data_IF_378140173645
#
_entry.id   IF_378140173645
#
_cell.length_a   1.000
_cell.length_b   1.000
_cell.length_c   1.000
_cell.angle_alpha   90.00
_cell.angle_beta   90.00
_cell.angle_gamma   90.00
#
_symmetry.space_group_name_H-M   'P 1'
#
loop_
_entity.id
_entity.type
_entity.pdbx_description
1 polymer ?
#
# COMPACT_ATOMS: atom_id res chain seq x y z
N UNK A 1 -13.64 -1.73 24.86
CA UNK A 1 -14.32 -1.53 24.82
C UNK A 1 -14.73 -1.63 26.79
N UNK A 2 -14.46 -0.75 27.31
CA UNK A 2 -15.13 -0.76 28.65
C UNK A 2 -16.08 0.39 29.22
N UNK A 3 -17.32 -0.29 29.76
CA UNK A 3 -18.56 -0.27 29.87
C UNK A 3 -18.66 0.83 31.00
N UNK A 4 -18.24 1.83 31.51
CA UNK A 4 -18.61 2.90 32.50
C UNK A 4 -17.86 4.01 32.65
N UNK A 5 -18.07 4.82 31.95
CA UNK A 5 -17.10 6.37 32.27
C UNK A 5 -17.71 7.17 30.74
N UNK A 6 -17.40 8.19 30.86
CA UNK A 6 -18.44 9.16 29.91
C UNK A 6 -17.74 8.92 28.85
N UNK A 7 -19.37 9.50 27.68
CA UNK A 7 -18.86 8.90 26.09
C UNK A 7 -17.72 9.78 26.19
N UNK A 8 -16.99 9.03 25.58
CA UNK A 8 -15.45 9.37 25.15
C UNK A 8 -15.38 9.13 23.29
N UNK A 9 -15.49 9.71 22.30
CA UNK A 9 -15.65 9.87 21.06
C UNK A 9 -13.59 9.99 20.97
N UNK A 10 -13.41 8.49 20.91
CA UNK A 10 -12.25 8.46 20.81
C UNK A 10 -11.96 8.12 19.01
N UNK A 11 -11.88 8.81 18.20
CA UNK A 11 -11.37 8.61 16.51
C UNK A 11 -10.13 7.78 16.71
N UNK A 12 -9.85 6.64 15.73
CA UNK A 12 -8.94 6.47 15.42
C UNK A 12 -7.97 6.95 14.79
N UNK A 13 -6.16 6.74 15.47
CA UNK A 13 -5.64 7.76 14.89
C UNK A 13 -5.02 7.09 13.89
N UNK A 14 -4.21 8.10 13.20
CA UNK A 14 -3.83 8.32 11.42
C UNK A 14 -2.63 6.94 11.83
N UNK A 15 -1.75 7.55 12.97
CA UNK A 15 -0.41 6.84 12.76
C UNK A 15 -0.94 5.63 14.15
N UNK A 16 -0.54 4.56 14.31
CA UNK A 16 -0.47 3.43 15.25
C UNK A 16 0.81 2.35 14.98
N UNK A 17 1.43 2.07 15.74
CA UNK A 17 2.66 0.65 15.59
C UNK A 17 2.06 -0.33 16.25
N UNK A 18 1.84 -1.47 15.97
CA UNK A 18 1.71 -2.58 16.48
C UNK A 18 2.79 -3.52 16.62
N UNK A 19 3.02 -4.07 17.44
CA UNK A 19 4.25 -5.34 17.52
C UNK A 19 3.35 -6.46 17.50
N UNK A 20 4.03 -7.41 16.87
CA UNK A 20 3.31 -8.67 16.98
C UNK A 20 4.25 -9.32 18.15
N UNK A 21 3.78 -9.99 19.00
CA UNK A 21 4.60 -11.32 20.28
C UNK A 21 4.59 -12.39 19.93
N UNK A 22 5.70 -12.60 19.81
CA UNK A 22 5.89 -14.18 20.39
C UNK A 22 6.43 -14.99 21.39
N UNK A 23 5.76 -15.51 22.24
CA UNK A 23 6.26 -15.70 23.54
C UNK A 23 6.53 -17.37 23.70
N UNK A 24 7.83 -17.74 24.12
CA UNK A 24 8.53 -18.78 24.43
C UNK A 24 9.23 -18.83 25.91
N UNK A 25 8.65 -19.81 26.59
CA UNK A 25 8.74 -19.93 28.01
C UNK A 25 9.82 -21.03 28.20
N UNK A 26 10.31 -21.09 29.03
CA UNK A 26 11.34 -22.21 29.41
C UNK A 26 11.68 -22.36 30.92
N UNK A 27 11.70 -23.65 31.35
CA UNK A 27 12.07 -23.72 32.68
C UNK A 27 13.13 -22.92 32.78
N UNK A 28 13.72 -22.23 34.15
CA UNK A 28 14.67 -21.33 34.51
C UNK A 28 14.70 -21.21 36.36
N UNK A 29 15.99 -21.78 37.26
CA UNK A 29 17.17 -21.76 36.30
C UNK A 29 17.33 -23.55 36.13
N UNK A 30 18.59 -23.87 35.68
CA UNK A 30 18.35 -25.23 35.12
C UNK A 30 18.95 -25.81 36.56
N UNK A 31 18.66 -27.33 36.34
CA UNK A 31 19.56 -28.10 37.21
C UNK A 31 20.74 -27.87 37.82
N UNK A 32 21.68 -27.67 36.62
CA UNK A 32 23.24 -27.53 36.96
C UNK A 32 23.57 -25.90 37.61
N UNK A 33 22.53 -25.38 37.44
CA UNK A 33 22.60 -24.17 38.38
C UNK A 33 22.65 -24.35 39.87
N UNK A 34 21.90 -25.48 40.35
CA UNK A 34 22.00 -25.79 41.23
C UNK A 34 23.38 -26.03 42.30
N UNK A 35 24.42 -26.86 41.36
CA UNK A 35 25.86 -27.17 41.91
C UNK A 35 26.60 -25.88 41.52
N UNK A 36 26.12 -24.66 41.56
CA UNK A 36 26.65 -23.59 41.92
C UNK A 36 26.24 -23.43 42.90
N UNK A 37 25.15 -22.79 43.39
CA UNK A 37 24.30 -22.26 44.91
C UNK A 37 23.31 -23.11 45.08
N UNK A 38 23.66 -23.64 45.55
CA UNK A 38 22.17 -24.83 46.43
C UNK A 38 21.21 -23.85 47.49
N UNK A 39 22.02 -22.89 48.42
CA UNK A 39 21.35 -21.72 48.97
C UNK A 39 20.01 -21.45 48.65
N UNK A 40 20.66 -20.82 46.87
CA UNK A 40 19.69 -19.36 46.48
C UNK A 40 18.80 -20.38 45.68
N UNK A 41 18.83 -21.66 45.32
CA UNK A 41 18.13 -22.18 43.98
C UNK A 41 16.40 -22.18 44.50
N UNK A 42 16.15 -22.67 45.71
CA UNK A 42 14.94 -22.60 46.31
C UNK A 42 14.02 -21.21 46.40
N UNK A 43 14.86 -20.31 46.24
CA UNK A 43 14.54 -18.50 46.64
C UNK A 43 14.52 -18.20 45.14
N UNK A 44 15.30 -18.20 44.15
CA UNK A 44 15.38 -18.10 42.81
C UNK A 44 13.76 -18.98 42.05
N UNK A 45 13.84 -20.08 42.43
CA UNK A 45 12.36 -20.77 41.72
C UNK A 45 11.35 -20.32 42.36
N UNK A 46 10.92 -19.85 43.09
CA UNK A 46 9.63 -19.48 44.29
C UNK A 46 9.79 -17.87 43.55
N UNK A 47 10.35 -17.07 43.29
CA UNK A 47 10.43 -16.12 43.27
C UNK A 47 10.69 -14.87 41.67
N UNK A 48 11.92 -15.57 41.02
CA UNK A 48 12.55 -15.30 40.03
C UNK A 48 11.84 -15.57 38.76
N UNK A 49 12.24 -14.36 37.91
CA UNK A 49 11.45 -14.68 36.31
C UNK A 49 12.72 -14.45 35.85
N UNK A 50 13.04 -14.92 34.73
CA UNK A 50 14.04 -14.23 33.20
C UNK A 50 13.20 -13.84 32.03
N UNK A 51 13.15 -12.37 31.66
CA UNK A 51 12.78 -11.98 30.71
C UNK A 51 13.64 -11.38 29.49
N UNK A 52 13.62 -12.13 28.31
CA UNK A 52 14.11 -11.37 27.58
C UNK A 52 13.51 -11.03 26.17
N UNK A 53 13.62 -10.11 26.04
CA UNK A 53 12.56 -9.12 25.09
C UNK A 53 13.67 -9.20 24.06
N UNK A 54 13.09 -9.62 22.62
CA UNK A 54 14.13 -9.49 21.50
C UNK A 54 13.36 -9.16 20.52
N UNK A 55 13.54 -8.53 18.88
CA UNK A 55 12.99 -8.78 17.89
C UNK A 55 13.23 -10.10 17.22
N UNK A 56 12.08 -10.75 16.59
CA UNK A 56 12.09 -11.95 15.95
C UNK A 56 12.96 -11.82 14.60
N UNK A 57 12.64 -10.69 14.01
CA UNK A 57 13.19 -10.14 12.68
C UNK A 57 13.45 -9.02 12.77
N UNK A 58 14.05 -8.76 11.59
CA UNK A 58 14.89 -6.94 11.66
C UNK A 58 13.73 -6.46 10.59
N UNK A 59 12.78 -7.40 10.21
CA UNK A 59 12.00 -6.47 8.76
C UNK A 59 10.84 -5.81 9.82
N UNK A 60 10.68 -4.59 9.29
CA UNK A 60 9.34 -3.69 9.59
C UNK A 60 8.65 -3.41 8.06
N UNK A 61 7.58 -4.06 8.82
CA UNK A 61 6.11 -3.36 7.95
C UNK A 61 5.25 -2.35 8.40
N UNK A 62 4.96 -1.82 7.21
CA UNK A 62 4.34 0.03 7.24
C UNK A 62 3.27 -0.04 6.23
N UNK A 63 2.16 0.06 6.63
CA UNK A 63 1.14 0.21 6.11
C UNK A 63 0.95 1.89 5.87
N UNK A 64 0.67 2.24 4.82
CA UNK A 64 -0.03 3.60 4.60
C UNK A 64 -0.58 3.61 3.49
N UNK A 65 -2.44 4.60 4.09
CA UNK A 65 -3.31 4.62 3.71
C UNK A 65 -3.04 5.65 2.65
N UNK A 66 -3.01 5.68 1.40
CA UNK A 66 -3.07 7.04 0.23
C UNK A 66 -4.66 6.71 -0.52
N UNK A 67 -4.61 7.76 -0.88
CA UNK A 67 -5.93 8.45 -2.02
C UNK A 67 -5.85 7.06 -3.24
N UNK A 68 -6.96 6.81 -3.34
CA UNK A 68 -7.15 5.91 -4.38
C UNK A 68 -6.21 6.20 -5.64
N UNK A 69 -7.26 8.23 -6.18
CA UNK A 69 -7.08 8.56 -6.94
C UNK A 69 -6.35 9.98 -6.88
N UNK A 70 -5.31 10.52 -7.34
CA UNK A 70 -4.78 11.62 -7.50
C UNK A 70 -5.22 12.55 -8.34
N UNK A 71 -5.12 13.98 -8.45
CA UNK A 71 -5.69 14.80 -9.24
C UNK A 71 -4.76 14.88 -10.77
N UNK A 72 -3.60 14.35 -10.53
CA UNK A 72 -3.07 14.02 -11.96
C UNK A 72 -2.80 12.67 -12.55
N UNK A 73 -3.25 11.38 -11.65
CA UNK A 73 -4.04 10.34 -12.51
C UNK A 73 -5.18 10.52 -13.02
N UNK A 74 -5.88 11.10 -12.24
CA UNK A 74 -7.30 11.60 -13.29
C UNK A 74 -7.19 12.14 -14.49
N UNK A 75 -6.29 13.27 -14.53
CA UNK A 75 -5.98 14.12 -15.62
C UNK A 75 -5.18 13.29 -16.82
N UNK A 76 -3.82 11.92 -16.22
CA UNK A 76 -3.50 11.67 -16.88
C UNK A 76 -4.69 10.63 -17.78
N UNK A 77 -5.61 9.92 -17.40
CA UNK A 77 -6.38 9.35 -17.74
C UNK A 77 -6.94 9.80 -18.87
N UNK A 78 -7.33 11.08 -18.80
CA UNK A 78 -8.77 11.85 -19.27
C UNK A 78 -7.71 12.17 -20.91
N UNK A 79 -6.08 12.61 -20.62
CA UNK A 79 -4.85 12.95 -21.48
C UNK A 79 -5.02 11.91 -22.53
N UNK A 80 -4.88 10.25 -21.90
CA UNK A 80 -4.82 9.31 -22.79
C UNK A 80 -6.02 9.24 -23.68
N UNK A 81 -7.40 9.63 -23.28
CA UNK A 81 -8.62 9.01 -24.26
C UNK A 81 -8.86 10.39 -25.15
N UNK A 82 -8.58 11.58 -24.84
CA UNK A 82 -8.63 13.02 -25.85
C UNK A 82 -7.48 13.03 -26.50
N UNK A 83 -6.35 12.07 -26.45
CA UNK A 83 -4.91 12.06 -27.07
C UNK A 83 -5.48 10.69 -28.44
N UNK A 84 -6.48 9.48 -28.09
CA UNK A 84 -6.49 9.21 -29.09
C UNK A 84 -7.16 9.38 -30.34
N UNK A 85 -8.35 10.15 -29.52
CA UNK A 85 -9.31 11.06 -30.32
C UNK A 85 -9.27 11.88 -31.13
N UNK A 86 -8.11 13.54 -30.53
CA UNK A 86 -7.30 13.69 -31.49
C UNK A 86 -6.32 13.65 -32.14
N UNK A 87 -5.72 12.35 -31.84
CA UNK A 87 -5.22 11.63 -32.97
C UNK A 87 -5.93 10.90 -34.52
N UNK A 88 -6.60 10.19 -34.03
CA UNK A 88 -7.97 9.91 -34.77
C UNK A 88 -8.54 10.86 -35.74
N UNK A 89 -8.96 12.19 -35.39
CA UNK A 89 -9.60 13.23 -35.86
C UNK A 89 -8.69 13.87 -36.86
N UNK A 90 -7.08 13.71 -36.38
CA UNK A 90 -5.89 13.96 -37.35
C UNK A 90 -5.49 13.51 -38.71
N UNK A 91 -5.84 12.25 -38.38
CA UNK A 91 -5.57 11.41 -39.65
C UNK A 91 -6.53 11.43 -40.53
N UNK A 92 -8.10 11.50 -39.88
CA UNK A 92 -9.20 11.66 -40.97
C UNK A 92 -9.32 13.27 -41.70
N UNK A 93 -8.51 14.14 -40.73
CA UNK A 93 -8.83 15.94 -41.79
C UNK A 93 -7.77 15.53 -42.81
N UNK A 94 -6.46 14.32 -42.61
CA UNK A 94 -5.22 14.40 -43.87
C UNK A 94 -6.00 13.40 -44.73
N UNK A 95 -6.50 12.49 -44.65
CA UNK A 95 -7.61 11.01 -46.06
C UNK A 95 -8.97 12.55 -46.73
N UNK A 96 -9.36 13.61 -46.01
CA UNK A 96 -10.13 14.09 -46.30
C UNK A 96 -9.59 15.18 -47.20
N UNK A 97 -8.72 15.73 -46.77
CA UNK A 97 -7.28 16.63 -47.55
C UNK A 97 -6.93 15.75 -48.86
N UNK A 98 -6.71 14.90 -48.67
CA UNK A 98 -5.94 14.36 -49.93
C UNK A 98 -7.25 13.81 -51.30
N UNK A 99 -8.22 13.49 -50.78
CA UNK A 99 -9.36 12.91 -51.41
C UNK A 99 -10.13 13.86 -52.15
N UNK A 100 -10.65 14.92 -51.39
CA UNK A 100 -11.11 16.56 -51.98
C UNK A 100 -10.62 16.77 -53.34
N UNK A 101 -9.19 17.25 -53.66
CA UNK A 101 -9.03 17.58 -55.25
C UNK A 101 -8.94 16.57 -55.87
N UNK A 102 -9.00 14.99 -55.84
CA UNK A 102 -9.13 13.99 -56.63
C UNK A 102 -10.59 13.78 -57.19
N UNK A 103 -11.21 14.36 -56.33
CA UNK A 103 -12.78 14.32 -56.55
C UNK A 103 -13.26 15.83 -57.34
N UNK A 104 -12.87 16.55 -56.93
CA UNK A 104 -13.08 17.85 -57.61
C UNK A 104 -12.22 17.78 -59.06
N UNK A 105 -11.45 17.34 -59.11
CA UNK A 105 -10.52 17.05 -60.87
C UNK A 105 -11.32 16.12 -61.53
N UNK A 106 -11.91 14.93 -60.90
CA UNK A 106 -13.18 14.10 -61.88
C UNK A 106 -14.53 14.76 -61.47
N UNK A 107 -14.96 15.53 -61.02
CA UNK A 107 -15.82 15.79 -61.08
C UNK A 107 -15.98 17.00 -62.35
N UNK A 108 -14.95 17.87 -62.16
CA UNK A 108 -14.98 19.27 -63.04
C UNK A 108 -14.50 18.41 -64.79
N UNK A 109 -14.27 17.39 -64.87
CA UNK A 109 -13.26 16.60 -66.12
C UNK A 109 -14.40 16.31 -66.67
N UNK A 110 -15.59 15.03 -65.37
CA UNK A 110 -16.23 14.51 -66.10
C UNK A 110 -18.18 15.29 -66.47
N UNK A 111 -17.71 16.86 -66.38
CA UNK A 111 -19.20 17.85 -66.44
C UNK A 111 -19.12 18.12 -67.93
N UNK A 112 -17.67 18.22 -68.44
CA UNK A 112 -17.56 18.80 -69.94
C UNK A 112 -17.46 17.60 -71.17
N UNK A 113 -18.15 16.59 -71.29
CA UNK A 113 -18.12 15.51 -72.52
C UNK A 113 -20.06 15.56 -71.95
#
# INVERSE_FOLDING_TARGET
MSNSGPICDCPQPCRSTSYNEILSRAIWPSKAYILKDPFNFQYFRKGGVRLNIFYSSLERTVYKQKAKFEGFELLSFLGCELGLWLGLSLLGMFDVMERLPLIVRRMFFGRTV
#
